data_IF_589366497252
#
_entry.id   IF_589366497252
#
_cell.length_a   1.000
_cell.length_b   1.000
_cell.length_c   1.000
_cell.angle_alpha   90.00
_cell.angle_beta   90.00
_cell.angle_gamma   90.00
#
_symmetry.space_group_name_H-M   'P 1'
#
loop_
_entity.id
_entity.type
_entity.pdbx_description
1 polymer ?
#
# COMPACT_ATOMS: atom_id res chain seq x y z
N UNK A 1 21.33 -5.53 -4.13
CA UNK A 1 20.29 -4.10 -4.26
C UNK A 1 19.22 -3.86 -4.50
N UNK A 2 18.46 -5.51 -5.03
CA UNK A 2 17.08 -5.26 -5.29
C UNK A 2 16.45 -5.78 -4.60
N UNK A 3 16.68 -6.35 -3.44
CA UNK A 3 16.28 -7.29 -2.04
C UNK A 3 15.46 -6.43 -1.34
N UNK A 4 15.03 -4.97 -1.56
CA UNK A 4 14.40 -4.16 -0.55
C UNK A 4 13.69 -3.36 -1.24
N UNK A 5 13.04 -4.05 -2.50
CA UNK A 5 11.91 -3.47 -3.57
C UNK A 5 11.01 -4.43 -4.09
N UNK A 6 9.79 -3.58 -4.68
CA UNK A 6 8.43 -4.34 -4.91
C UNK A 6 8.98 -5.65 -5.55
N UNK A 7 9.73 -6.09 -6.29
CA UNK A 7 10.34 -7.55 -7.00
C UNK A 7 10.49 -8.21 -5.84
N UNK A 8 11.00 -7.81 -4.96
CA UNK A 8 11.41 -9.31 -3.62
C UNK A 8 10.14 -9.58 -3.29
N UNK A 9 8.68 -9.18 -3.54
CA UNK A 9 7.72 -9.92 -2.46
C UNK A 9 7.13 -10.85 -3.93
N UNK A 10 7.63 -10.90 -4.86
CA UNK A 10 7.22 -12.08 -5.94
C UNK A 10 8.14 -12.75 -6.69
N UNK A 11 9.53 -12.34 -6.14
CA UNK A 11 11.00 -12.69 -6.92
C UNK A 11 11.80 -13.50 -5.61
N UNK A 12 12.53 -14.45 -6.00
CA UNK A 12 13.33 -15.38 -5.09
C UNK A 12 14.30 -14.43 -4.99
N UNK A 13 15.07 -14.36 -3.64
CA UNK A 13 16.36 -13.43 -3.63
C UNK A 13 17.43 -14.29 -4.57
N UNK A 14 17.74 -15.29 -5.10
CA UNK A 14 18.58 -15.90 -6.10
C UNK A 14 18.14 -15.54 -7.26
N UNK A 15 17.55 -15.14 -8.05
CA UNK A 15 16.78 -14.65 -8.92
C UNK A 15 16.59 -12.91 -9.22
N UNK A 16 16.38 -12.37 -7.79
CA UNK A 16 16.68 -11.05 -8.23
C UNK A 16 18.42 -10.45 -7.97
N UNK A 17 19.01 -11.18 -7.57
CA UNK A 17 20.17 -11.26 -7.07
C UNK A 17 21.09 -11.45 -8.87
N UNK A 18 20.69 -12.17 -9.28
CA UNK A 18 20.86 -11.92 -11.05
C UNK A 18 20.37 -11.14 -11.80
N UNK A 19 19.24 -10.66 -11.97
CA UNK A 19 17.85 -9.56 -12.82
C UNK A 19 18.93 -8.21 -12.13
N UNK A 20 19.57 -8.24 -11.07
CA UNK A 20 20.46 -6.67 -11.08
C UNK A 20 21.80 -6.60 -11.67
N UNK A 21 22.36 -7.68 -12.26
CA UNK A 21 23.16 -8.08 -13.38
C UNK A 21 22.69 -7.44 -14.58
N UNK A 22 21.52 -7.48 -14.88
CA UNK A 22 20.84 -7.04 -16.43
C UNK A 22 20.99 -5.18 -16.58
N UNK A 23 21.19 -4.59 -15.17
CA UNK A 23 20.98 -3.22 -15.45
C UNK A 23 22.47 -3.14 -14.94
N UNK A 24 22.40 -1.34 -14.50
CA UNK A 24 23.42 -0.70 -13.53
C UNK A 24 22.96 0.30 -12.36
N UNK A 25 23.89 0.47 -11.29
CA UNK A 25 23.14 2.05 -11.13
C UNK A 25 23.45 2.86 -11.28
N UNK A 26 22.73 4.10 -11.58
CA UNK A 26 22.75 5.24 -11.89
C UNK A 26 22.49 6.30 -10.45
N UNK A 27 23.33 7.29 -10.38
CA UNK A 27 23.23 8.29 -9.65
C UNK A 27 22.92 9.70 -9.61
N UNK A 28 21.71 10.53 -9.48
CA UNK A 28 21.40 11.57 -10.06
C UNK A 28 21.65 12.57 -8.49
N UNK A 29 22.34 13.58 -8.45
CA UNK A 29 22.10 14.92 -7.70
C UNK A 29 20.87 15.63 -7.47
N UNK A 30 20.97 16.12 -6.75
CA UNK A 30 20.12 17.39 -6.14
C UNK A 30 19.32 18.15 -7.11
N UNK A 31 17.91 17.59 -7.05
CA UNK A 31 17.25 18.29 -8.47
C UNK A 31 17.45 17.92 -9.87
N UNK A 32 17.84 16.75 -9.93
CA UNK A 32 18.94 16.60 -11.03
C UNK A 32 16.86 15.77 -12.03
N UNK A 33 17.24 16.21 -13.43
CA UNK A 33 16.35 15.60 -14.12
C UNK A 33 16.82 14.32 -14.75
N UNK A 34 15.63 13.19 -14.64
CA UNK A 34 15.98 11.86 -15.09
C UNK A 34 15.84 11.56 -16.53
N UNK A 35 14.59 12.35 -16.76
CA UNK A 35 13.96 12.14 -17.87
C UNK A 35 12.44 13.06 -18.09
N UNK A 36 12.20 13.51 -19.09
CA UNK A 36 11.48 14.99 -19.57
C UNK A 36 10.39 14.20 -20.22
N UNK A 37 8.93 14.76 -20.16
CA UNK A 37 7.52 14.49 -21.23
C UNK A 37 8.25 14.54 -22.71
N UNK A 38 7.57 13.39 -23.54
CA UNK A 38 8.16 13.02 -25.28
C UNK A 38 9.11 12.63 -24.78
N UNK A 39 10.40 12.48 -24.06
CA UNK A 39 11.33 11.70 -24.42
C UNK A 39 11.29 10.46 -24.71
N UNK A 40 11.66 9.44 -25.50
CA UNK A 40 12.39 7.96 -25.64
C UNK A 40 11.92 7.20 -24.55
N UNK A 41 10.99 6.51 -24.22
CA UNK A 41 11.83 5.45 -23.09
C UNK A 41 11.85 3.90 -23.39
N UNK A 42 13.28 4.33 -22.99
CA UNK A 42 14.30 3.20 -23.74
C UNK A 42 14.66 2.44 -22.09
N UNK A 43 14.32 2.88 -21.52
CA UNK A 43 14.82 2.75 -19.36
C UNK A 43 13.82 2.05 -18.75
N UNK A 44 13.95 1.44 -18.01
CA UNK A 44 12.98 1.08 -16.93
C UNK A 44 13.98 1.14 -15.34
N UNK A 45 13.51 2.03 -14.70
CA UNK A 45 14.08 2.29 -12.88
C UNK A 45 13.13 1.93 -12.05
N UNK A 46 14.52 1.47 -10.81
CA UNK A 46 13.83 0.98 -9.35
C UNK A 46 14.21 2.14 -8.51
N UNK A 47 13.98 2.76 -7.61
CA UNK A 47 14.14 3.53 -6.90
C UNK A 47 15.38 2.85 -6.04
N UNK A 48 16.47 2.77 -5.39
CA UNK A 48 17.31 2.03 -4.54
C UNK A 48 17.01 3.35 -3.34
N UNK A 49 17.77 4.39 -3.08
CA UNK A 49 18.05 5.52 -2.04
C UNK A 49 18.00 6.80 -2.74
N UNK A 50 16.93 7.63 -1.64
CA UNK A 50 16.42 8.54 -2.00
C UNK A 50 15.46 9.13 -2.50
N UNK A 51 14.99 10.02 -3.09
CA UNK A 51 13.64 10.28 -3.69
C UNK A 51 13.67 10.58 -5.24
N UNK A 52 12.12 10.55 -6.02
CA UNK A 52 12.08 11.03 -7.12
C UNK A 52 10.59 11.35 -6.90
N UNK A 53 10.57 12.86 -7.74
CA UNK A 53 9.52 13.25 -7.92
C UNK A 53 9.18 12.95 -9.40
N UNK A 54 7.82 12.74 -9.84
CA UNK A 54 7.07 12.66 -11.23
C UNK A 54 5.97 13.00 -11.34
N UNK A 55 5.94 14.18 -12.08
CA UNK A 55 5.34 15.25 -12.94
C UNK A 55 4.54 15.09 -14.16
N UNK A 56 3.52 15.28 -14.02
CA UNK A 56 2.44 15.51 -15.22
C UNK A 56 1.38 16.11 -15.09
N UNK A 57 0.85 17.19 -15.68
CA UNK A 57 -0.18 18.38 -15.78
C UNK A 57 0.33 18.95 -14.18
N UNK A 58 -0.47 19.51 -13.51
CA UNK A 58 -0.22 19.87 -12.34
C UNK A 58 -0.18 18.64 -11.13
N UNK A 59 0.06 17.19 -11.61
CA UNK A 59 0.19 16.41 -10.66
C UNK A 59 1.79 16.12 -10.17
N UNK A 60 1.61 16.44 -8.94
CA UNK A 60 3.09 15.73 -8.27
C UNK A 60 3.19 14.70 -7.89
N UNK A 61 3.97 13.30 -8.22
CA UNK A 61 4.10 11.70 -7.15
C UNK A 61 5.01 12.29 -6.84
N UNK A 62 5.69 11.90 -5.62
CA UNK A 62 6.36 11.04 -4.91
C UNK A 62 6.97 9.73 -4.96
N UNK A 63 8.18 9.57 -5.60
CA UNK A 63 8.15 7.85 -5.40
C UNK A 63 9.04 7.86 -4.87
N UNK A 64 9.31 6.92 -3.61
CA UNK A 64 10.28 6.41 -2.80
C UNK A 64 10.46 5.13 -3.30
N UNK A 65 12.20 4.85 -1.99
CA UNK A 65 13.20 3.52 -2.34
C UNK A 65 12.25 2.17 -2.28
N UNK A 66 12.48 1.43 -3.31
CA UNK A 66 11.53 0.30 -4.02
C UNK A 66 10.61 0.16 -4.93
N UNK A 67 10.22 1.77 -5.35
CA UNK A 67 9.39 2.09 -6.40
C UNK A 67 9.83 1.82 -8.20
N UNK A 68 9.20 1.30 -8.89
CA UNK A 68 9.37 1.48 -10.05
C UNK A 68 8.82 2.69 -10.97
N UNK A 69 9.97 3.19 -12.23
CA UNK A 69 9.70 4.24 -12.96
C UNK A 69 9.88 3.86 -14.06
N UNK A 70 8.47 4.43 -14.62
CA UNK A 70 8.77 4.03 -16.28
C UNK A 70 8.09 2.84 -17.07
N UNK A 71 8.06 2.40 -16.24
CA UNK A 71 7.36 1.10 -16.74
C UNK A 71 6.46 1.02 -18.07
N UNK A 72 5.42 1.94 -18.19
CA UNK A 72 4.54 1.97 -19.83
C UNK A 72 5.46 2.14 -20.74
N UNK A 73 5.95 3.40 -20.57
CA UNK A 73 6.93 3.16 -21.92
C UNK A 73 8.01 2.75 -21.82
N UNK A 74 8.55 1.61 -21.02
CA UNK A 74 9.44 0.67 -21.41
C UNK A 74 8.77 -0.24 -22.01
N UNK A 75 7.67 -0.75 -21.38
CA UNK A 75 6.90 -1.63 -21.74
C UNK A 75 6.10 -1.88 -23.29
N UNK A 76 5.52 -0.74 -23.38
CA UNK A 76 4.99 -0.39 -25.01
C UNK A 76 5.86 0.50 -25.87
N UNK A 77 6.86 0.90 -25.52
CA UNK A 77 7.76 1.44 -26.50
C UNK A 77 7.76 2.86 -26.66
N UNK A 78 6.50 3.76 -25.95
CA UNK A 78 5.67 5.09 -26.26
C UNK A 78 6.97 5.99 -25.23
N UNK A 79 6.64 7.23 -25.78
CA UNK A 79 7.12 8.64 -25.31
C UNK A 79 7.11 8.49 -23.67
N UNK A 80 7.74 9.31 -23.11
CA UNK A 80 7.66 9.47 -21.64
C UNK A 80 6.42 10.56 -21.25
N UNK A 81 5.39 10.34 -20.45
CA UNK A 81 4.36 11.29 -20.10
C UNK A 81 4.31 11.90 -19.11
N UNK A 82 5.40 11.90 -18.73
CA UNK A 82 5.45 13.18 -17.69
C UNK A 82 6.98 13.24 -17.53
N UNK A 83 7.63 14.14 -16.52
CA UNK A 83 9.19 14.33 -16.44
C UNK A 83 9.63 13.91 -14.94
N UNK A 84 10.10 13.45 -14.83
CA UNK A 84 11.30 12.71 -13.25
C UNK A 84 11.95 13.52 -13.16
N UNK A 85 12.41 13.64 -11.61
CA UNK A 85 13.58 14.66 -11.25
C UNK A 85 14.22 14.01 -9.56
N UNK A 86 14.89 13.90 -9.61
CA UNK A 86 15.69 13.43 -7.99
C UNK A 86 15.11 14.92 -7.11
N UNK A 87 14.78 14.26 -5.57
CA UNK A 87 14.61 15.18 -4.71
C UNK A 87 15.47 15.95 -4.01
N UNK A 88 15.70 16.89 -3.40
CA UNK A 88 16.77 18.03 -2.69
C UNK A 88 18.11 17.11 -2.62
N UNK A 89 17.65 15.83 -1.93
CA UNK A 89 19.11 15.06 -1.34
C UNK A 89 19.80 14.49 -2.55
N UNK A 90 19.33 14.33 -4.04
CA UNK A 90 19.67 13.37 -4.95
C UNK A 90 18.86 11.91 -4.68
N UNK A 91 19.23 11.28 -5.37
CA UNK A 91 18.63 9.45 -5.12
C UNK A 91 19.33 8.44 -6.27
N UNK A 92 19.75 7.62 -5.65
CA UNK A 92 20.11 6.61 -6.28
C UNK A 92 19.11 5.26 -7.33
N UNK A 93 19.11 5.02 -8.36
CA UNK A 93 18.29 4.43 -9.29
C UNK A 93 19.23 3.13 -9.12
N UNK A 94 18.47 1.51 -9.57
CA UNK A 94 18.88 0.83 -10.69
C UNK A 94 18.04 1.04 -11.92
N UNK A 95 19.06 0.48 -13.31
CA UNK A 95 18.27 1.10 -14.35
C UNK A 95 18.59 -0.34 -14.90
N UNK A 96 17.71 -0.46 -15.89
CA UNK A 96 17.75 -1.51 -17.06
C UNK A 96 17.19 -1.10 -18.41
N UNK A 97 18.32 -1.27 -19.40
CA UNK A 97 17.88 -0.66 -21.21
C UNK A 97 16.64 -1.97 -21.53
N UNK A 98 15.66 -1.53 -22.46
CA UNK A 98 14.49 -2.12 -23.06
C UNK A 98 15.19 -2.74 -24.36
N UNK A 99 16.24 -2.81 -25.01
CA UNK A 99 17.03 -3.58 -25.81
C UNK A 99 16.91 -5.34 -25.27
N UNK A 100 16.97 -5.42 -23.80
CA UNK A 100 16.77 -7.00 -23.02
C UNK A 100 15.33 -7.59 -22.92
N UNK A 101 14.65 -6.74 -23.72
CA UNK A 101 13.41 -8.04 -23.58
C UNK A 101 13.50 -8.10 -25.40
N UNK A 102 14.34 -7.98 -25.81
CA UNK A 102 14.15 -8.50 -27.43
C UNK A 102 15.48 -9.48 -27.68
N UNK A 103 16.54 -9.52 -26.54
CA UNK A 103 17.82 -10.13 -26.63
C UNK A 103 17.31 -11.59 -26.75
N UNK A 104 16.26 -12.37 -27.46
CA UNK A 104 15.78 -13.97 -27.71
C UNK A 104 16.73 -15.21 -27.36
N UNK A 105 17.81 -14.62 -28.21
CA UNK A 105 19.06 -15.47 -28.27
C UNK A 105 19.97 -15.95 -26.75
N UNK A 106 19.61 -15.18 -25.92
CA UNK A 106 20.28 -15.10 -24.50
C UNK A 106 19.06 -15.58 -23.86
N UNK A 107 19.08 -16.71 -23.30
CA UNK A 107 18.32 -17.57 -22.52
C UNK A 107 18.40 -16.88 -21.02
N UNK A 108 19.49 -16.84 -20.48
CA UNK A 108 19.24 -16.15 -19.19
C UNK A 108 19.08 -15.02 -19.29
N UNK A 109 19.06 -14.19 -20.48
CA UNK A 109 18.71 -13.14 -19.86
C UNK A 109 17.09 -12.69 -20.37
N UNK A 110 16.53 -14.12 -21.31
CA UNK A 110 15.85 -14.44 -21.44
C UNK A 110 14.59 -14.73 -20.28
N UNK A 111 15.09 -15.73 -19.44
CA UNK A 111 14.57 -15.81 -18.36
C UNK A 111 14.63 -14.96 -16.77
N UNK A 112 15.59 -13.68 -16.59
CA UNK A 112 15.34 -12.84 -16.17
C UNK A 112 14.73 -11.81 -16.34
N UNK A 113 14.63 -11.46 -17.70
CA UNK A 113 13.20 -10.54 -18.04
C UNK A 113 11.82 -11.06 -17.80
N UNK A 114 11.71 -12.15 -18.31
CA UNK A 114 10.39 -12.97 -17.48
C UNK A 114 10.11 -12.53 -16.49
N UNK A 115 11.59 -12.68 -15.54
CA UNK A 115 10.55 -13.05 -14.35
C UNK A 115 10.56 -11.34 -13.81
N UNK A 116 11.35 -10.16 -13.98
CA UNK A 116 11.15 -9.01 -13.45
C UNK A 116 9.77 -8.46 -14.22
N UNK A 117 8.90 -8.89 -16.06
CA UNK A 117 7.85 -8.68 -15.64
C UNK A 117 6.71 -9.19 -15.07
N UNK A 118 7.11 -10.60 -14.44
CA UNK A 118 6.29 -10.91 -13.31
C UNK A 118 6.17 -10.17 -12.16
N UNK A 119 7.36 -10.02 -11.72
CA UNK A 119 7.35 -8.80 -10.22
C UNK A 119 6.80 -7.64 -10.85
N UNK A 120 6.98 -7.05 -12.17
CA UNK A 120 5.90 -5.74 -12.13
C UNK A 120 4.50 -5.84 -12.02
N UNK A 121 4.25 -6.68 -12.60
CA UNK A 121 2.80 -7.10 -12.85
C UNK A 121 1.66 -6.56 -11.49
N UNK A 122 1.88 -7.12 -11.29
CA UNK A 122 0.98 -7.09 -9.38
C UNK A 122 0.68 -5.22 -9.18
N UNK A 123 1.62 -4.53 -9.52
CA UNK A 123 2.09 -3.34 -9.14
C UNK A 123 1.21 -2.27 -10.35
N UNK A 124 1.40 -2.86 -11.90
CA UNK A 124 0.45 -2.27 -12.66
C UNK A 124 -0.88 -2.39 -12.76
N UNK A 125 -1.34 -3.34 -12.10
CA UNK A 125 -2.70 -3.80 -11.48
C UNK A 125 -3.19 -3.14 -10.35
N UNK A 126 -2.11 -3.04 -9.40
CA UNK A 126 -3.11 -1.85 -7.84
C UNK A 126 -2.74 -0.29 -9.00
N UNK A 127 -1.73 -0.23 -9.97
CA UNK A 127 -2.46 1.65 -10.56
C UNK A 127 -3.51 2.05 -11.40
N UNK A 128 -3.60 0.45 -11.87
CA UNK A 128 -4.69 0.84 -12.45
C UNK A 128 -6.32 0.92 -11.83
N UNK A 129 -6.16 0.05 -10.51
CA UNK A 129 -7.34 -0.20 -9.63
C UNK A 129 -7.64 1.67 -8.86
N UNK A 130 -6.29 1.60 -8.85
CA UNK A 130 -6.50 3.33 -8.51
C UNK A 130 -6.99 4.40 -9.33
N UNK A 131 -6.97 4.16 -10.75
CA UNK A 131 -7.61 4.94 -11.94
C UNK A 131 -8.96 4.45 -11.73
N UNK A 132 -9.31 3.36 -12.14
CA UNK A 132 -10.73 2.90 -12.42
C UNK A 132 -11.63 3.54 -10.98
N UNK A 133 -11.09 3.82 -9.90
CA UNK A 133 -12.37 4.33 -8.83
C UNK A 133 -12.78 3.41 -7.86
N UNK A 134 -12.23 1.68 -8.11
CA UNK A 134 -12.66 0.94 -7.80
C UNK A 134 -12.56 0.63 -6.37
N UNK A 135 -11.51 1.61 -6.02
CA UNK A 135 -11.43 2.01 -4.49
C UNK A 135 -11.94 3.17 -4.23
N UNK A 136 -13.35 3.29 -4.44
CA UNK A 136 -13.96 4.56 -3.98
C UNK A 136 -13.89 5.01 -2.72
N UNK A 137 -13.79 5.94 -2.43
CA UNK A 137 -13.55 6.83 -0.77
C UNK A 137 -14.89 6.97 -1.03
N UNK A 138 -15.38 6.80 0.22
CA UNK A 138 -17.05 6.65 0.37
C UNK A 138 -17.37 8.20 0.66
N UNK A 139 -18.01 9.14 0.06
CA UNK A 139 -18.51 10.17 -0.02
C UNK A 139 -19.02 10.78 1.45
N UNK A 140 -19.50 9.33 1.80
CA UNK A 140 -20.33 9.74 3.57
C UNK A 140 -19.20 9.31 4.95
N UNK A 141 -18.21 9.12 4.42
CA UNK A 141 -17.09 8.41 5.48
C UNK A 141 -17.47 9.30 6.69
N UNK A 142 -17.45 10.05 6.56
CA UNK A 142 -17.58 11.56 7.62
C UNK A 142 -18.67 10.67 8.89
N UNK A 143 -19.69 10.47 8.28
CA UNK A 143 -21.03 9.80 9.00
C UNK A 143 -21.18 8.68 9.24
N UNK A 144 -20.41 7.39 8.50
CA UNK A 144 -20.69 6.25 8.41
C UNK A 144 -19.20 5.34 8.16
N UNK A 145 -18.66 5.81 8.80
CA UNK A 145 -17.42 4.69 8.68
C UNK A 145 -17.29 3.53 9.03
N UNK A 146 -18.24 3.57 10.26
CA UNK A 146 -18.30 2.66 10.91
C UNK A 146 -19.34 1.36 10.88
N UNK A 147 -20.28 2.01 9.93
CA UNK A 147 -21.40 1.11 8.40
C UNK A 147 -21.73 -0.41 9.21
N UNK A 148 -22.14 -0.29 10.48
CA UNK A 148 -22.47 -1.95 11.21
C UNK A 148 -23.39 -2.39 11.21
N UNK A 149 -24.56 -1.30 10.38
CA UNK A 149 -25.63 -2.02 9.74
C UNK A 149 -25.33 -2.73 8.62
N UNK A 150 -24.72 -2.65 7.84
CA UNK A 150 -23.72 -3.17 6.74
C UNK A 150 -24.62 -4.40 6.33
N UNK A 151 -25.15 -5.16 5.41
CA UNK A 151 -25.31 -6.61 5.22
C UNK A 151 -24.23 -7.72 5.34
N UNK A 152 -22.61 -7.37 4.89
CA UNK A 152 -21.79 -8.22 4.88
C UNK A 152 -21.30 -8.02 6.70
N UNK A 153 -21.26 -6.83 7.18
CA UNK A 153 -20.68 -6.93 8.91
C UNK A 153 -21.96 -7.44 9.89
N UNK A 154 -22.87 -7.74 9.43
CA UNK A 154 -24.23 -8.01 10.24
C UNK A 154 -24.07 -9.79 10.15
N UNK A 155 -23.77 -10.22 8.94
CA UNK A 155 -23.97 -11.71 8.32
C UNK A 155 -22.90 -11.88 9.52
N UNK A 156 -21.43 -11.52 8.71
CA UNK A 156 -20.32 -12.08 9.90
C UNK A 156 -20.23 -11.83 11.19
N UNK A 157 -20.57 -10.94 11.81
CA UNK A 157 -20.88 -10.70 12.97
C UNK A 157 -21.79 -12.06 13.98
N UNK A 158 -22.70 -12.32 12.90
CA UNK A 158 -23.79 -13.48 13.68
C UNK A 158 -22.76 -14.53 13.50
N UNK A 159 -22.34 -15.02 12.76
CA UNK A 159 -21.04 -15.87 12.44
C UNK A 159 -20.18 -16.13 13.79
N UNK A 160 -19.87 -14.78 14.05
CA UNK A 160 -18.71 -14.93 14.75
C UNK A 160 -19.27 -14.85 16.06
N UNK A 161 -20.57 -15.03 16.25
CA UNK A 161 -21.65 -14.64 17.56
C UNK A 161 -21.24 -16.19 18.30
N UNK A 162 -20.40 -15.98 19.88
CA UNK A 162 -20.59 -16.79 20.65
C UNK A 162 -21.80 -17.27 21.59
N UNK A 163 -21.45 -17.93 22.84
CA UNK A 163 -22.66 -18.19 23.61
C UNK A 163 -22.95 -16.29 24.67
N UNK A 164 -21.48 -16.09 24.73
CA UNK A 164 -21.84 -14.55 25.25
C UNK A 164 -21.09 -13.69 24.62
N UNK A 165 -20.88 -12.56 25.18
CA UNK A 165 -20.90 -11.18 24.78
C UNK A 165 -18.75 -11.47 24.48
N UNK A 166 -18.53 -12.09 25.73
CA UNK A 166 -17.20 -12.26 25.81
C UNK A 166 -16.59 -13.35 24.74
N UNK A 167 -17.29 -14.33 24.59
CA UNK A 167 -16.74 -15.36 23.51
C UNK A 167 -16.95 -14.50 21.76
N UNK A 168 -18.17 -14.01 22.02
CA UNK A 168 -18.37 -13.02 20.83
C UNK A 168 -16.89 -12.01 20.40
N UNK A 169 -16.77 -11.32 21.43
CA UNK A 169 -15.35 -10.36 21.01
C UNK A 169 -14.05 -11.37 21.37
N UNK A 170 -13.93 -12.34 21.58
CA UNK A 170 -12.80 -13.16 21.17
C UNK A 170 -13.04 -13.28 20.36
N UNK A 171 -14.12 -14.00 19.72
CA UNK A 171 -14.16 -14.71 18.46
C UNK A 171 -13.69 -13.29 17.26
N UNK A 172 -14.21 -12.29 17.49
CA UNK A 172 -14.51 -11.18 16.69
C UNK A 172 -12.93 -10.71 16.74
N UNK A 173 -12.22 -11.04 17.50
CA UNK A 173 -10.78 -10.02 17.93
C UNK A 173 -9.69 -10.97 17.33
N UNK A 174 -9.73 -12.60 17.02
CA UNK A 174 -9.23 -13.34 16.42
C UNK A 174 -9.44 -13.20 15.24
N UNK A 175 -10.78 -13.21 14.72
CA UNK A 175 -11.16 -12.82 13.61
C UNK A 175 -10.14 -11.90 12.95
N UNK A 176 -10.36 -10.86 13.28
CA UNK A 176 -9.68 -9.16 12.76
C UNK A 176 -8.27 -9.36 12.48
N UNK A 177 -7.91 -9.78 14.19
CA UNK A 177 -6.40 -10.05 14.18
C UNK A 177 -5.86 -10.78 13.27
N UNK A 178 -6.06 -11.62 12.50
CA UNK A 178 -5.60 -12.41 11.35
C UNK A 178 -5.93 -11.69 9.98
N UNK A 179 -6.09 -10.64 9.60
CA UNK A 179 -6.01 -9.95 8.75
C UNK A 179 -5.11 -9.37 8.35
N UNK A 180 -4.02 -8.98 7.49
CA UNK A 180 -3.09 -8.52 7.29
C UNK A 180 -2.79 -7.24 7.85
N UNK A 181 -1.96 -6.98 8.50
CA UNK A 181 -1.48 -5.23 8.70
C UNK A 181 -0.45 -4.52 7.35
N UNK A 182 -0.99 -3.77 6.89
CA UNK A 182 -0.36 -3.05 6.11
C UNK A 182 -0.97 -1.46 5.97
N UNK A 183 0.13 -0.80 5.69
CA UNK A 183 0.46 0.55 5.70
C UNK A 183 -0.88 1.31 4.55
N UNK A 184 -1.38 2.00 4.44
CA UNK A 184 -1.94 2.90 3.54
C UNK A 184 -3.65 3.12 3.75
N UNK A 185 -4.52 2.86 3.46
CA UNK A 185 -5.99 3.41 3.70
C UNK A 185 -6.22 3.22 5.04
N UNK A 186 -6.54 4.53 5.09
CA UNK A 186 -7.51 4.77 6.61
C UNK A 186 -8.37 5.50 6.50
N UNK A 187 -8.88 6.01 5.19
CA UNK A 187 -10.54 6.68 4.56
C UNK A 187 -11.23 6.10 3.97
N UNK A 188 -11.50 4.42 5.29
CA UNK A 188 -12.45 3.65 4.15
C UNK A 188 -13.23 2.95 5.41
N UNK A 189 -14.62 2.47 4.57
CA UNK A 189 -15.37 1.91 5.79
C UNK A 189 -15.18 0.97 6.33
N UNK A 190 -15.98 0.07 7.22
CA UNK A 190 -15.59 -1.22 8.32
C UNK A 190 -15.62 -2.22 6.67
N UNK A 191 -17.25 -2.14 6.05
CA UNK A 191 -17.35 -2.85 5.37
C UNK A 191 -15.93 -3.35 3.80
N UNK A 192 -15.59 -2.03 3.69
CA UNK A 192 -14.41 -1.76 2.30
C UNK A 192 -13.24 -2.67 3.19
N UNK A 193 -13.22 -2.22 4.49
CA UNK A 193 -11.55 -3.13 5.28
C UNK A 193 -12.10 -4.91 5.26
N UNK A 194 -13.43 -4.95 5.18
CA UNK A 194 -13.90 -6.29 5.37
C UNK A 194 -13.73 -6.80 3.88
N UNK A 195 -13.57 -6.45 2.34
CA UNK A 195 -13.07 -6.46 1.03
C UNK A 195 -11.95 -6.50 1.01
N UNK A 196 -11.40 -5.71 1.30
CA UNK A 196 -9.76 -5.81 0.76
C UNK A 196 -9.25 -7.01 1.79
N UNK A 197 -9.82 -7.33 3.03
CA UNK A 197 -9.42 -8.35 3.68
C UNK A 197 -7.99 -7.91 4.26
N UNK A 198 -7.44 -6.83 4.42
CA UNK A 198 -6.37 -6.12 5.23
C UNK A 198 -6.48 -4.69 5.36
N UNK A 199 -6.00 -4.56 6.47
CA UNK A 199 -5.66 -2.73 6.79
C UNK A 199 -4.61 -2.61 7.77
N UNK A 200 -5.06 -0.89 8.53
CA UNK A 200 -3.68 -0.38 9.31
C UNK A 200 -4.57 -0.84 10.53
N UNK A 201 -3.85 0.15 11.74
CA UNK A 201 -4.83 -0.30 13.16
C UNK A 201 -6.03 0.94 13.10
N UNK A 202 -5.81 1.58 12.33
CA UNK A 202 -7.60 2.67 12.49
C UNK A 202 -8.64 1.77 11.57
N UNK A 203 -8.05 1.06 10.08
CA UNK A 203 -9.34 0.66 9.52
C UNK A 203 -9.78 -0.45 10.57
N UNK A 204 -8.70 -1.92 10.78
CA UNK A 204 -9.08 -2.79 11.54
C UNK A 204 -9.42 -2.87 12.51
N UNK A 205 -9.46 -1.37 13.76
CA UNK A 205 -10.01 -1.12 14.87
C UNK A 205 -11.63 -0.85 14.46
N UNK A 206 -11.82 -0.13 13.10
CA UNK A 206 -12.90 0.24 12.73
C UNK A 206 -14.00 -1.00 12.51
N UNK A 207 -13.23 -1.89 11.64
CA UNK A 207 -14.13 -3.36 11.32
C UNK A 207 -14.37 -3.86 13.15
N UNK A 208 -13.06 -4.11 13.83
CA UNK A 208 -13.56 -4.79 14.66
C UNK A 208 -15.08 -4.10 15.81
N UNK A 209 -14.84 -2.54 15.71
CA UNK A 209 -16.03 -2.24 16.34
C UNK A 209 -17.34 -1.99 15.52
N UNK A 210 -17.16 -2.03 14.35
CA UNK A 210 -18.37 -2.72 13.49
C UNK A 210 -18.88 -4.13 13.82
N UNK A 211 -18.03 -5.14 13.62
CA UNK A 211 -18.16 -6.19 14.40
C UNK A 211 -19.11 -6.46 15.83
N UNK A 212 -18.46 -5.64 16.38
CA UNK A 212 -19.07 -5.85 18.05
C UNK A 212 -20.53 -5.03 18.09
N UNK A 213 -20.73 -4.13 17.52
CA UNK A 213 -21.84 -2.71 17.35
C UNK A 213 -22.89 -3.67 16.75
N UNK A 214 -22.67 -4.70 15.42
CA UNK A 214 -23.31 -5.42 14.55
C UNK A 214 -24.60 -6.63 15.95
N UNK A 215 -23.60 -6.56 16.58
CA UNK A 215 -24.07 -7.95 17.27
C UNK A 215 -24.78 -7.11 19.13
N UNK A 216 -24.60 -5.94 18.84
CA UNK A 216 -25.39 -4.93 19.95
C UNK A 216 -24.24 -5.10 20.83
N UNK A 217 -22.89 -5.38 21.12
CA UNK A 217 -22.04 -4.93 22.28
C UNK A 217 -21.73 -3.81 21.86
N UNK A 218 -21.45 -3.25 23.24
CA UNK A 218 -21.05 -1.51 22.89
C UNK A 218 -19.58 -1.80 23.23
N UNK A 219 -18.81 -0.77 22.10
CA UNK A 219 -17.24 -0.84 21.47
C UNK A 219 -17.26 0.71 21.25
N UNK A 220 -16.46 1.37 21.77
CA UNK A 220 -15.72 2.10 21.26
C UNK A 220 -13.63 2.43 20.57
N UNK A 221 -13.89 3.24 20.52
CA UNK A 221 -12.19 3.55 20.08
C UNK A 221 -11.46 4.07 20.97
N UNK A 222 -9.90 3.71 20.90
CA UNK A 222 -9.09 3.94 21.83
C UNK A 222 -7.86 4.59 21.02
N UNK A 223 -7.62 6.09 21.27
CA UNK A 223 -6.56 6.47 20.87
C UNK A 223 -5.16 7.06 22.09
N UNK A 224 -4.02 6.33 21.45
CA UNK A 224 -2.96 6.17 22.29
C UNK A 224 -1.61 6.61 21.35
N UNK A 225 -0.73 7.77 21.82
CA UNK A 225 0.39 7.93 21.52
C UNK A 225 1.54 7.04 21.33
N UNK A 226 1.92 6.77 20.71
CA UNK A 226 3.15 5.13 20.90
C UNK A 226 4.18 5.68 20.45
N UNK A 227 5.22 5.25 20.90
CA UNK A 227 7.12 5.94 20.36
C UNK A 227 7.20 5.13 18.65
N UNK A 228 8.09 5.63 17.85
CA UNK A 228 8.29 5.40 16.71
C UNK A 228 9.05 4.46 16.64
N UNK A 229 9.53 3.80 17.67
CA UNK A 229 10.19 2.17 17.99
C UNK A 229 8.90 1.14 17.50
N UNK A 230 7.98 1.45 17.77
CA UNK A 230 6.83 0.33 17.29
C UNK A 230 6.62 0.21 15.87
N UNK A 231 6.77 1.23 14.95
CA UNK A 231 6.42 0.97 13.65
C UNK A 231 7.46 0.77 12.63
N UNK A 232 8.94 1.15 13.29
CA UNK A 232 10.25 0.96 12.54
C UNK A 232 10.10 -0.48 12.28
N UNK A 233 10.18 -1.37 13.31
CA UNK A 233 10.41 -2.77 12.37
C UNK A 233 9.54 -2.79 11.40
N UNK A 234 8.49 -2.42 10.99
CA UNK A 234 7.65 -2.92 9.90
C UNK A 234 8.27 -2.38 8.55
N UNK A 235 8.66 -1.45 8.38
CA UNK A 235 8.92 -0.45 7.35
C UNK A 235 10.82 -0.81 6.89
N UNK A 236 10.28 -0.42 5.64
CA UNK A 236 12.12 -1.35 5.26
C UNK A 236 13.67 0.28 5.35
N UNK A 237 14.47 0.04 5.43
CA UNK A 237 15.53 0.27 6.01
C UNK A 237 15.56 2.19 5.55
N UNK A 238 15.37 2.08 3.87
CA UNK A 238 15.03 3.36 3.33
C UNK A 238 13.65 4.65 3.89
N UNK A 239 12.82 3.81 4.67
CA UNK A 239 11.62 4.78 5.30
C UNK A 239 11.89 5.08 6.34
N UNK A 240 12.71 4.27 7.27
CA UNK A 240 12.77 4.47 8.79
C UNK A 240 13.08 5.98 9.41
N UNK A 241 13.88 6.94 8.61
CA UNK A 241 14.31 8.27 8.80
C UNK A 241 13.29 9.03 8.78
N UNK A 242 11.90 8.98 7.96
CA UNK A 242 10.65 9.31 7.72
C UNK A 242 9.80 9.34 8.99
N UNK A 243 9.87 8.29 10.33
CA UNK A 243 9.38 8.82 11.32
C UNK A 243 10.23 9.06 12.64
N UNK A 244 9.75 10.26 12.47
CA UNK A 244 10.62 10.77 13.45
C UNK A 244 10.22 11.40 15.03
N UNK A 245 9.04 11.15 14.70
CA UNK A 245 7.83 11.62 15.53
C UNK A 245 7.23 10.35 16.53
N UNK A 246 6.82 10.35 17.79
CA UNK A 246 5.50 9.30 18.24
C UNK A 246 4.36 9.71 17.13
N UNK A 247 3.73 8.27 17.12
CA UNK A 247 2.03 7.80 16.21
C UNK A 247 1.23 8.01 17.10
N UNK A 248 0.36 8.28 16.29
CA UNK A 248 -1.16 7.88 16.78
C UNK A 248 -1.63 6.77 16.48
N UNK A 249 -1.49 5.41 17.53
CA UNK A 249 -2.39 4.10 17.50
C UNK A 249 -3.62 4.40 17.53
N UNK A 250 -4.75 3.52 16.93
CA UNK A 250 -5.88 3.25 17.34
C UNK A 250 -6.68 2.04 17.10
N UNK A 251 -7.31 1.61 18.15
CA UNK A 251 -7.63 -0.09 18.99
C UNK A 251 -8.92 0.48 18.84
N UNK A 252 -9.32 -0.96 19.40
CA UNK A 252 -10.70 -1.28 19.48
C UNK A 252 -10.82 -1.02 21.22
N UNK A 253 -11.84 -0.38 21.83
CA UNK A 253 -12.17 -0.56 23.55
C UNK A 253 -13.91 -1.57 22.85
N UNK A 254 -14.27 -2.00 23.96
CA UNK A 254 -15.00 -2.82 24.56
C UNK A 254 -15.49 -3.44 25.72
N UNK A 255 -16.96 -2.85 25.77
CA UNK A 255 -17.75 -3.04 27.19
C UNK A 255 -17.85 -4.47 27.33
N UNK A 256 -17.77 -5.22 28.66
CA UNK A 256 -18.01 -6.25 28.73
C UNK A 256 -17.96 -6.37 30.46
N UNK A 257 -19.57 -6.91 30.78
CA UNK A 257 -19.74 -6.82 32.11
C UNK A 257 -19.51 -5.74 32.84
N UNK A 258 -20.10 -4.82 31.84
CA UNK A 258 -20.01 -3.31 32.24
C UNK A 258 -18.79 -2.59 32.66
N UNK A 259 -17.45 -3.29 32.42
CA UNK A 259 -16.13 -2.82 32.53
C UNK A 259 -15.70 -2.77 30.79
N UNK A 260 -14.77 -1.60 30.70
CA UNK A 260 -13.79 -1.67 29.39
C UNK A 260 -12.85 -2.22 29.50
N UNK A 261 -12.55 -2.92 28.03
CA UNK A 261 -11.74 -3.60 27.85
C UNK A 261 -10.90 -3.34 26.98
N UNK A 262 -9.56 -2.94 26.77
CA UNK A 262 -8.41 -3.16 25.82
C UNK A 262 -8.15 -4.60 24.63
N UNK A 263 -8.82 -4.00 23.47
CA UNK A 263 -9.08 -5.26 22.49
C UNK A 263 -8.25 -4.94 21.16
N UNK A 264 -7.18 -4.95 21.36
CA UNK A 264 -6.32 -4.49 20.08
C UNK A 264 -6.19 -5.74 19.24
N UNK A 265 -6.87 -5.71 17.64
CA UNK A 265 -6.28 -6.73 17.34
C UNK A 265 -5.72 -6.09 15.49
N UNK A 266 -5.03 -4.98 15.85
CA UNK A 266 -4.24 -4.04 14.88
C UNK A 266 -3.21 -5.06 14.24
N UNK A 267 -2.51 -5.79 14.36
CA UNK A 267 -1.26 -6.77 14.29
C UNK A 267 -1.26 -8.28 14.15
N UNK A 268 -1.26 -8.96 13.49
CA UNK A 268 -1.23 -10.47 13.02
C UNK A 268 0.04 -11.00 13.76
N UNK A 269 -0.11 -12.13 13.96
CA UNK A 269 1.23 -12.62 14.63
C UNK A 269 2.38 -12.83 14.06
N UNK A 270 2.27 -12.49 12.88
CA UNK A 270 3.46 -12.53 11.64
C UNK A 270 3.84 -11.28 11.62
N UNK A 271 3.43 -10.13 11.86
CA UNK A 271 4.11 -8.59 12.05
C UNK A 271 4.53 -8.71 13.49
N UNK A 272 4.08 -9.50 14.31
CA UNK A 272 4.58 -9.58 15.86
C UNK A 272 5.59 -10.21 16.21
N UNK A 273 5.93 -10.79 14.82
CA UNK A 273 7.60 -11.78 14.44
C UNK A 273 8.69 -10.39 14.28
N UNK A 274 7.98 -9.93 13.59
CA UNK A 274 8.85 -8.80 12.60
C UNK A 274 9.41 -7.64 14.11
N UNK A 275 8.25 -7.22 15.01
CA UNK A 275 8.28 -6.39 16.31
C UNK A 275 9.03 -7.07 17.02
N UNK A 276 8.88 -8.39 17.60
CA UNK A 276 9.58 -9.07 18.09
C UNK A 276 10.63 -9.23 17.96
N UNK A 277 11.21 -9.26 16.93
CA UNK A 277 12.56 -9.66 16.11
C UNK A 277 13.84 -8.46 16.79
N UNK A 278 12.48 -6.86 16.05
CA UNK A 278 13.65 -6.07 16.83
C UNK A 278 13.63 -5.62 18.33
N UNK A 279 12.65 -5.87 18.98
CA UNK A 279 12.75 -5.60 20.23
C UNK A 279 12.47 -7.22 21.14
N UNK A 280 13.04 -8.18 21.35
CA UNK A 280 12.92 -9.14 21.90
C UNK A 280 12.29 -9.62 23.36
N UNK A 281 12.29 -7.89 23.50
CA UNK A 281 11.38 -8.05 25.06
C UNK A 281 10.11 -8.13 25.28
N UNK A 282 9.63 -7.93 23.84
CA UNK A 282 7.90 -7.67 23.22
C UNK A 282 8.21 -9.45 22.71
N UNK A 283 8.64 -10.18 22.85
CA UNK A 283 8.48 -11.80 22.46
C UNK A 283 6.74 -12.69 22.25
N UNK A 284 6.94 -12.11 24.30
CA UNK A 284 5.53 -12.55 24.47
C UNK A 284 4.28 -12.20 24.50
N UNK A 285 3.89 -11.35 23.32
CA UNK A 285 2.97 -10.66 22.63
C UNK A 285 2.42 -11.54 20.89
N UNK A 286 3.39 -12.62 20.85
CA UNK A 286 3.26 -13.19 19.50
C UNK A 286 2.27 -14.29 19.91
N UNK A 287 2.35 -14.81 20.87
CA UNK A 287 0.96 -16.05 21.36
C UNK A 287 0.09 -15.44 22.38
N UNK A 288 0.28 -14.11 22.96
CA UNK A 288 -0.80 -13.66 23.66
C UNK A 288 -2.11 -12.91 23.16
N UNK A 289 -3.02 -13.94 23.36
CA UNK A 289 -4.47 -13.21 23.02
C UNK A 289 -5.18 -12.79 24.35
N UNK A 290 -6.16 -12.26 23.11
CA UNK A 290 -7.33 -11.64 24.50
C UNK A 290 -8.12 -12.86 25.07
N UNK A 291 -8.16 -12.68 26.16
CA UNK A 291 -8.75 -13.57 27.11
C UNK A 291 -9.83 -12.56 28.01
N UNK A 292 -10.77 -13.15 28.33
CA UNK A 292 -12.16 -13.30 29.58
C UNK A 292 -11.17 -12.40 30.79
N UNK A 293 -11.10 -10.90 30.81
CA UNK A 293 -10.92 -10.37 32.49
C UNK A 293 -9.49 -9.60 32.23
N UNK A 294 -9.12 -9.82 30.84
CA UNK A 294 -7.67 -9.43 30.48
C UNK A 294 -7.93 -8.24 29.54
N UNK A 295 -6.79 -7.39 29.39
CA UNK A 295 -6.33 -6.49 28.21
C UNK A 295 -5.62 -6.81 27.36
N UNK A 296 -6.19 -6.98 26.18
CA UNK A 296 -4.89 -7.12 25.23
C UNK A 296 -5.00 -5.72 24.74
N UNK A 297 -3.05 -4.96 24.52
CA UNK A 297 -2.48 -3.82 24.07
C UNK A 297 -1.25 -4.65 23.65
N UNK A 298 -0.95 -3.87 22.20
CA UNK A 298 0.60 -4.50 21.72
C UNK A 298 1.32 -3.51 22.84
N UNK A 299 1.39 -2.26 23.15
CA UNK A 299 2.15 -1.36 23.59
C UNK A 299 2.96 -2.51 25.24
N UNK A 300 3.98 -1.73 26.26
CA UNK A 300 3.77 -2.55 27.83
C UNK A 300 3.14 -1.27 28.16
N UNK A 301 3.19 -2.43 29.59
CA UNK A 301 2.44 -1.50 30.38
C UNK A 301 3.46 -0.50 30.74
N UNK A 302 2.83 0.98 31.29
CA UNK A 302 3.58 2.37 31.39
C UNK A 302 4.14 2.78 30.68
N UNK A 303 4.26 2.26 29.87
CA UNK A 303 4.87 3.13 28.35
C UNK A 303 3.50 3.66 27.62
N UNK A 304 2.30 2.88 27.40
CA UNK A 304 0.99 3.59 26.83
C UNK A 304 -0.25 2.85 27.66
N UNK A 305 -0.32 2.98 28.77
CA UNK A 305 -1.86 2.73 29.71
C UNK A 305 -2.68 4.39 29.41
N UNK A 306 -1.85 5.47 29.18
CA UNK A 306 -3.34 6.30 28.92
C UNK A 306 -3.73 6.55 27.60
N UNK A 307 -5.08 6.78 27.57
CA UNK A 307 -5.36 6.35 25.93
C UNK A 307 -6.20 8.09 26.43
N UNK A 308 -6.73 7.72 25.13
CA UNK A 308 -8.60 9.18 24.50
C UNK A 308 -9.25 7.90 24.46
N UNK A 309 -10.84 7.77 25.14
CA UNK A 309 -11.71 7.10 24.26
C UNK A 309 -12.50 8.11 23.49
N UNK A 310 -12.42 7.45 22.54
CA UNK A 310 -13.31 8.04 21.29
C UNK A 310 -14.69 7.34 20.57
N UNK A 311 -15.95 8.35 20.50
CA UNK A 311 -16.82 7.75 20.44
C UNK A 311 -16.90 6.95 18.44
N UNK A 312 -16.06 7.89 17.46
CA UNK A 312 -16.22 7.79 16.05
C UNK A 312 -14.95 8.47 15.74
N UNK A 313 -14.82 7.72 14.64
CA UNK A 313 -13.05 7.97 13.96
C UNK A 313 -13.01 8.76 12.67
N UNK A 314 -14.73 9.65 12.57
CA UNK A 314 -14.27 10.59 11.18
C UNK A 314 -13.43 11.62 11.36
N UNK A 315 -13.28 12.25 12.24
CA UNK A 315 -12.19 13.10 11.87
C UNK A 315 -10.48 13.04 11.90
N UNK A 316 -10.39 11.07 11.92
CA UNK A 316 -8.98 10.97 11.52
C UNK A 316 -9.21 9.74 9.93
N UNK A 317 -10.72 9.41 9.91
CA UNK A 317 -10.87 8.79 8.50
C UNK A 317 -11.18 9.66 7.15
N UNK A 318 -11.67 10.88 7.65
CA UNK A 318 -11.43 11.88 6.56
C UNK A 318 -10.55 12.74 5.68
N UNK A 319 -9.05 12.49 6.34
CA UNK A 319 -8.29 12.63 6.09
C UNK A 319 -7.76 12.43 4.94
N UNK A 320 -6.89 13.16 4.17
CA UNK A 320 -6.62 12.71 2.47
C UNK A 320 -5.46 11.89 2.83
N UNK A 321 -4.58 11.25 1.91
CA UNK A 321 -3.54 10.73 2.01
C UNK A 321 -3.03 11.71 1.31
N UNK A 322 -1.41 12.00 1.82
CA UNK A 322 -0.37 13.13 1.05
C UNK A 322 0.36 12.09 0.28
N UNK A 323 -0.53 10.75 -0.22
CA UNK A 323 0.65 9.53 -1.41
C UNK A 323 -0.23 9.32 -1.83
N UNK A 324 -0.36 8.52 -3.36
CA UNK A 324 -1.09 7.34 -4.07
C UNK A 324 -0.76 6.12 -3.73
N UNK A 325 -1.36 5.25 -3.78
CA UNK A 325 -1.44 3.98 -2.97
C UNK A 325 -0.61 3.10 -3.53
N UNK A 326 0.04 2.89 -5.06
CA UNK A 326 0.98 2.26 -5.56
C UNK A 326 2.12 2.94 -4.61
N UNK A 327 2.44 4.02 -4.10
CA UNK A 327 3.51 4.73 -3.57
C UNK A 327 3.63 4.46 -2.07
N UNK A 328 2.91 3.84 -1.77
CA UNK A 328 3.00 2.79 -0.15
C UNK A 328 3.48 1.78 -0.33
N UNK A 329 3.28 0.94 -1.75
CA UNK A 329 3.68 -0.95 -1.82
C UNK A 329 4.82 -1.03 -1.47
N UNK A 330 5.92 0.14 -1.34
CA UNK A 330 6.94 -0.16 -1.07
C UNK A 330 7.27 -0.21 0.42
N UNK A 331 6.82 0.93 1.19
CA UNK A 331 6.48 0.38 2.60
C UNK A 331 6.08 -0.83 3.19
N UNK A 332 5.71 -1.79 2.26
CA UNK A 332 4.61 -2.75 2.56
C UNK A 332 5.82 -4.02 2.55
N UNK A 333 6.73 -4.00 1.87
CA UNK A 333 7.56 -4.80 1.50
C UNK A 333 8.00 -6.27 2.88
N UNK A 334 8.40 -5.33 4.04
CA UNK A 334 8.59 -6.58 4.99
C UNK A 334 7.59 -6.81 5.45
N UNK A 335 6.09 -6.44 5.68
CA UNK A 335 5.20 -7.06 6.23
C UNK A 335 4.72 -8.24 4.74
N UNK A 336 4.61 -7.82 3.96
CA UNK A 336 4.09 -8.60 3.10
C UNK A 336 4.90 -9.78 2.99
N UNK A 337 6.37 -9.56 2.71
CA UNK A 337 7.03 -11.30 3.35
C UNK A 337 6.70 -11.79 4.35
N UNK A 338 6.29 -10.84 5.57
CA UNK A 338 5.84 -11.96 6.76
C UNK A 338 4.71 -12.56 6.94
N UNK A 339 3.96 -11.71 6.22
CA UNK A 339 2.28 -12.25 6.73
C UNK A 339 1.79 -13.10 5.03
N UNK A 340 2.69 -12.94 3.79
CA UNK A 340 2.01 -13.33 2.43
C UNK A 340 1.78 -12.47 1.61
N UNK A 341 1.60 -12.24 0.49
CA UNK A 341 1.08 -11.42 -0.60
C UNK A 341 -0.41 -11.27 -0.69
N UNK A 342 -1.18 -10.59 -0.80
CA UNK A 342 -3.10 -10.38 -0.36
C UNK A 342 -3.00 -9.13 -1.77
N UNK A 343 -1.76 -9.22 -2.50
CA UNK A 343 -2.17 -8.33 -4.55
C UNK A 343 -2.80 -8.89 -4.81
N UNK A 344 -3.91 -8.20 -6.09
CA UNK A 344 -4.58 -9.09 -6.99
C UNK A 344 -2.89 -9.00 -8.14
N UNK A 345 -3.19 -10.26 -8.56
CA UNK A 345 -1.98 -11.20 -9.49
C UNK A 345 -2.79 -11.44 -11.00
N UNK A 346 -2.74 -10.45 -12.11
CA UNK A 346 -2.80 -10.77 -13.14
C UNK A 346 -3.10 -11.87 -13.69
N UNK A 347 -4.13 -12.57 -14.24
CA UNK A 347 -4.40 -14.16 -14.43
C UNK A 347 -3.14 -15.06 -15.21
N UNK A 348 -2.70 -13.61 -16.07
CA UNK A 348 -1.57 -14.75 -16.98
C UNK A 348 -0.19 -14.70 -16.02
N UNK A 349 0.02 -14.41 -14.86
CA UNK A 349 1.25 -14.57 -14.16
C UNK A 349 1.72 -16.03 -13.99
N UNK A 350 0.58 -16.18 -13.19
CA UNK A 350 0.54 -17.75 -12.87
C UNK A 350 1.13 -18.72 -13.89
N UNK A 351 0.15 -18.68 -15.14
CA UNK A 351 0.50 -19.96 -16.20
C UNK A 351 2.19 -19.25 -16.89
N UNK A 352 2.41 -18.01 -16.94
CA UNK A 352 3.55 -17.49 -17.63
C UNK A 352 4.65 -18.14 -16.59
N UNK A 353 4.30 -18.43 -15.35
CA UNK A 353 5.44 -18.24 -13.91
C UNK A 353 5.86 -20.27 -14.16
N UNK A 354 4.71 -20.65 -14.95
CA UNK A 354 4.68 -22.53 -15.08
C UNK A 354 5.30 -22.76 -15.88
N UNK A 355 5.17 -21.63 -17.28
CA UNK A 355 5.75 -22.14 -18.81
C UNK A 355 7.00 -21.73 -18.79
N UNK A 356 7.74 -20.68 -17.92
CA UNK A 356 8.89 -20.37 -17.58
C UNK A 356 9.52 -21.53 -17.47
N UNK A 357 9.57 -22.23 -16.99
CA UNK A 357 10.58 -23.70 -15.99
C UNK A 357 10.84 -24.46 -17.51
N UNK A 358 10.00 -24.57 -18.75
CA UNK A 358 10.46 -25.47 -19.55
C UNK A 358 10.31 -24.85 -20.73
N UNK A 359 9.43 -23.71 -20.97
CA UNK A 359 9.98 -23.08 -22.53
C UNK A 359 10.22 -21.20 -21.99
N UNK A 360 11.16 -21.03 -21.76
CA UNK A 360 11.38 -19.87 -21.61
C UNK A 360 11.14 -18.51 -22.59
N UNK A 361 11.31 -18.76 -24.02
CA UNK A 361 11.10 -17.40 -24.73
C UNK A 361 9.79 -17.56 -25.16
N UNK A 362 8.59 -18.29 -24.97
CA UNK A 362 6.96 -18.60 -24.95
C UNK A 362 6.38 -17.94 -23.54
N UNK A 363 7.54 -18.25 -22.88
CA UNK A 363 7.01 -17.12 -21.24
C UNK A 363 7.65 -15.86 -21.27
N UNK A 364 8.35 -15.54 -22.08
CA UNK A 364 9.07 -14.05 -22.06
C UNK A 364 8.17 -13.20 -22.98
N UNK A 365 7.58 -14.26 -23.89
CA UNK A 365 6.30 -13.58 -25.02
C UNK A 365 5.55 -13.43 -24.63
N UNK A 366 4.88 -14.05 -23.69
CA UNK A 366 3.61 -14.05 -22.81
C UNK A 366 3.47 -12.90 -22.09
N UNK A 367 4.81 -13.10 -21.13
CA UNK A 367 4.84 -12.05 -20.30
C UNK A 367 4.59 -10.95 -20.64
N UNK A 368 5.49 -10.90 -21.99
CA UNK A 368 5.54 -9.37 -22.53
C UNK A 368 4.08 -8.72 -22.94
N UNK A 369 3.20 -9.80 -23.96
CA UNK A 369 1.57 -9.78 -23.79
C UNK A 369 0.70 -9.27 -22.99
N UNK A 370 1.20 -10.17 -21.79
CA UNK A 370 0.07 -9.77 -20.39
C UNK A 370 0.39 -8.15 -19.81
N UNK A 371 1.64 -7.91 -19.98
CA UNK A 371 1.56 -6.26 -19.91
C UNK A 371 1.83 -5.32 -20.54
N UNK A 372 1.69 -5.62 -21.51
CA UNK A 372 1.13 -4.34 -23.13
C UNK A 372 -0.44 -3.96 -22.27
N UNK A 373 -1.62 -4.79 -22.07
CA UNK A 373 -2.43 -4.66 -21.81
C UNK A 373 -2.93 -3.88 -20.46
N UNK A 374 -2.12 -3.99 -19.26
CA UNK A 374 -2.03 -3.30 -18.33
C UNK A 374 -1.52 -2.08 -18.67
N UNK A 375 -0.04 -2.05 -19.06
CA UNK A 375 0.63 -0.96 -19.23
C UNK A 375 -0.42 0.07 -20.39
N UNK A 376 -1.19 -0.29 -21.23
CA UNK A 376 -1.78 0.61 -21.87
C UNK A 376 -2.78 1.41 -21.66
N UNK A 377 -3.33 0.63 -20.41
CA UNK A 377 -4.60 0.84 -19.57
C UNK A 377 -4.33 1.84 -18.66
N UNK A 378 -3.28 1.58 -17.98
CA UNK A 378 -2.21 2.45 -17.03
C UNK A 378 -2.52 3.56 -17.77
N UNK A 379 -1.76 3.76 -18.58
CA UNK A 379 -1.20 4.89 -19.53
C UNK A 379 -2.52 5.94 -20.32
N UNK A 380 -3.40 4.96 -20.41
CA UNK A 380 -4.91 5.71 -21.25
C UNK A 380 -5.41 6.79 -19.88
N UNK A 381 -5.31 5.97 -18.75
CA UNK A 381 -5.99 6.17 -17.68
C UNK A 381 -4.73 7.91 -17.14
N UNK A 382 -3.52 7.64 -17.62
CA UNK A 382 -2.88 8.59 -16.79
C UNK A 382 -3.22 10.19 -17.86
N UNK A 383 -3.24 10.07 -19.44
CA UNK A 383 -3.54 10.77 -20.09
C UNK A 383 -4.36 11.65 -20.19
N UNK A 384 -5.93 10.74 -20.21
CA UNK A 384 -7.09 11.09 -19.80
C UNK A 384 -6.93 12.08 -18.58
N UNK A 385 -6.25 11.42 -17.69
CA UNK A 385 -6.16 12.31 -16.39
C UNK A 385 -5.57 13.91 -16.42
N UNK A 386 -4.56 13.63 -17.48
CA UNK A 386 -3.61 15.38 -17.96
C UNK A 386 -4.66 16.24 -18.86
N UNK A 387 -5.69 15.41 -19.41
CA UNK A 387 -6.57 15.91 -20.41
C UNK A 387 -7.82 16.77 -19.46
N UNK A 388 -8.47 15.92 -18.94
CA UNK A 388 -9.47 16.62 -17.84
C UNK A 388 -8.93 17.70 -16.81
N UNK A 389 -7.50 17.38 -16.53
CA UNK A 389 -7.06 18.80 -15.76
C UNK A 389 -6.53 20.34 -17.26
N UNK A 390 -6.69 20.12 -17.96
CA UNK A 390 -5.91 20.71 -19.27
C UNK A 390 -7.61 21.34 -19.39
N UNK A 391 -8.76 20.96 -19.77
CA UNK A 391 -9.60 21.52 -19.80
C UNK A 391 -10.03 21.84 -18.71
N UNK A 392 -10.60 21.50 -17.60
CA UNK A 392 -11.00 22.83 -16.62
C UNK A 392 -10.13 23.53 -16.49
N UNK A 393 -9.16 23.86 -17.08
CA UNK A 393 -8.38 25.17 -17.05
C UNK A 393 -8.90 26.30 -18.21
N UNK A 394 -9.20 26.03 -19.40
CA UNK A 394 -9.77 26.50 -19.91
C UNK A 394 -11.35 27.26 -19.74
N UNK A 395 -12.09 25.99 -18.97
CA UNK A 395 -13.31 26.46 -18.59
C UNK A 395 -12.94 27.61 -17.35
N UNK A 396 -12.11 27.36 -16.57
CA UNK A 396 -11.65 28.57 -15.33
C UNK A 396 -11.18 30.23 -16.14
N UNK A 397 -10.35 29.80 -17.09
CA UNK A 397 -10.13 30.97 -18.09
C UNK A 397 -11.22 32.00 -18.45
N UNK A 398 -12.51 31.16 -19.65
CA UNK A 398 -13.50 31.57 -20.04
C UNK A 398 -14.89 32.49 -18.54
N UNK A 399 -14.22 31.92 -17.26
CA UNK A 399 -15.36 32.91 -15.94
C UNK A 399 -14.27 34.02 -16.00
N UNK A 400 -13.16 34.23 -15.84
CA UNK A 400 -12.03 35.24 -15.17
C UNK A 400 -12.16 36.28 -16.61
N UNK A 401 -12.57 36.45 -17.09
CA UNK A 401 -12.96 37.37 -18.53
C UNK A 401 -14.47 38.09 -17.99
N UNK A 402 -14.75 38.54 -17.52
CA UNK A 402 -15.90 39.26 -17.42
C UNK A 402 -16.02 40.29 -15.97
N UNK A 403 -14.91 41.44 -16.15
CA UNK A 403 -15.25 42.84 -16.01
C UNK A 403 -14.12 43.31 -15.72
N UNK A 404 -14.41 44.78 -17.41
CA UNK A 404 -13.16 45.72 -17.33
C UNK A 404 -15.02 46.79 -16.98
N UNK A 405 -15.12 46.88 -15.74
CA UNK A 405 -16.08 48.22 -15.88
C UNK A 405 -16.60 48.71 -14.22
N UNK A 406 -15.68 49.60 -13.86
CA UNK A 406 -15.47 50.44 -12.31
C UNK A 406 -15.01 51.38 -12.21
N UNK A 407 -15.83 52.44 -12.96
CA UNK A 407 -15.30 53.49 -12.89
C UNK A 407 -15.31 54.56 -11.94
N UNK A 408 -15.04 55.48 -10.86
CA UNK A 408 -15.32 55.96 -9.89
C UNK A 408 -14.79 55.99 -8.81
#
# INVERSE_FOLDING_TARGET
MLSDTKLSTMISPQVLFKIQWLGKKVVLGPNEVLYTHGDKSEHLYITLEGEVFLYYGDTEIWIGPGDFIGENGFILGTERVGTVKAGENGCTLWCVTRDKLFQKDDVETTILMSHLLIGIAPYMEIRMMEFTEEIKVAKDIVTNHCDFDHPSIRYVANLLKGKDDWESAINIWDYVRTMPYRFGFWFVKASQTFEFGFGMCTTKANLQVALLRALGIEAKYGEANVAAKYLIPFLPPAYRFKVTKNIRHYFCLVNLDGKWFRSDASFTKESLQLFAYAHPEYSFLVNKKFARGEHFAVEREGETLEYTVLDDLSQVMSKRPFYKMGNVEAMNILLDKAQGTFRPIPIWVTSTSELLRYRPQAALIKALAGSVTEADTVRRYLLESIALQAGNREENWVYSEKSPDGGL
#
